data_IF_241124345224
#
_entry.id   IF_241124345224
#
_cell.length_a   1.000
_cell.length_b   1.000
_cell.length_c   1.000
_cell.angle_alpha   90.00
_cell.angle_beta   90.00
_cell.angle_gamma   90.00
#
_symmetry.space_group_name_H-M   'P 1'
#
loop_
_entity.id
_entity.type
_entity.pdbx_description
1 polymer ?
#
# COMPACT_ATOMS: atom_id res chain seq x y z
N UNK A 1 13.21 12.96 -11.61
CA UNK A 1 12.54 12.82 -12.44
C UNK A 1 10.99 13.46 -12.47
N UNK A 2 10.86 13.80 -10.93
CA UNK A 2 9.78 14.28 -10.53
C UNK A 2 9.74 16.14 -9.73
N UNK A 3 10.75 17.05 -10.38
CA UNK A 3 11.18 17.87 -9.93
C UNK A 3 10.07 18.96 -10.60
N UNK A 4 9.16 19.16 -11.47
CA UNK A 4 8.44 19.58 -12.16
C UNK A 4 7.19 19.61 -11.17
N UNK A 5 6.99 18.68 -10.16
CA UNK A 5 6.20 19.03 -9.00
C UNK A 5 6.50 19.78 -7.47
N UNK A 6 7.67 20.16 -7.79
CA UNK A 6 8.21 20.79 -6.10
C UNK A 6 7.90 19.36 -5.01
N UNK A 7 8.80 18.35 -5.64
CA UNK A 7 8.47 16.76 -4.66
C UNK A 7 9.62 16.32 -4.57
N UNK A 8 10.16 15.86 -3.54
CA UNK A 8 11.30 14.33 -3.64
C UNK A 8 10.59 13.12 -3.45
N UNK A 9 9.47 13.29 -3.00
CA UNK A 9 8.96 11.44 -2.71
C UNK A 9 7.75 11.79 -3.68
N UNK A 10 7.03 10.28 -3.92
CA UNK A 10 6.28 9.59 -4.51
C UNK A 10 5.20 9.54 -3.64
N UNK A 11 3.71 9.58 -3.99
CA UNK A 11 3.38 9.64 -5.39
C UNK A 11 3.36 11.49 -6.26
N UNK A 12 3.39 11.38 -7.23
CA UNK A 12 2.73 12.99 -7.99
C UNK A 12 2.48 12.47 -9.02
N UNK A 13 0.92 12.90 -9.34
CA UNK A 13 0.78 13.10 -11.02
C UNK A 13 0.44 14.27 -11.29
N UNK A 14 0.98 14.29 -12.56
CA UNK A 14 0.46 15.50 -13.77
C UNK A 14 -0.81 15.17 -14.86
N UNK A 15 -1.99 16.22 -14.22
CA UNK A 15 -3.23 16.06 -15.12
C UNK A 15 -3.53 17.71 -15.46
N UNK A 16 -3.13 17.29 -16.49
CA UNK A 16 -3.05 18.82 -17.37
C UNK A 16 -1.88 20.14 -17.07
N UNK A 17 -1.98 20.78 -16.98
CA UNK A 17 -0.84 21.48 -16.17
C UNK A 17 -1.11 21.32 -14.67
N UNK A 18 -1.55 20.86 -14.17
CA UNK A 18 -1.69 20.72 -12.68
C UNK A 18 -1.08 19.63 -12.40
N UNK A 19 0.12 19.99 -11.41
CA UNK A 19 0.54 18.97 -10.99
C UNK A 19 0.48 18.38 -9.43
N UNK A 20 0.09 17.52 -9.00
CA UNK A 20 -0.50 17.36 -7.58
C UNK A 20 0.61 16.27 -6.90
N UNK A 21 0.64 15.94 -5.84
CA UNK A 21 1.77 15.17 -4.73
C UNK A 21 1.02 15.20 -3.82
N UNK A 22 1.39 14.09 -2.81
CA UNK A 22 0.47 13.36 -1.82
C UNK A 22 -0.99 12.70 -2.18
N UNK A 23 -0.72 11.08 -1.55
CA UNK A 23 -1.36 10.24 -2.20
C UNK A 23 -3.37 10.23 -2.09
N UNK A 24 -3.36 11.44 -0.93
CA UNK A 24 -4.55 11.79 -0.47
C UNK A 24 -5.19 13.15 -1.35
N UNK A 25 -4.28 14.14 -1.38
CA UNK A 25 -4.29 15.45 -2.51
C UNK A 25 -4.27 14.09 -3.74
N UNK A 26 -4.15 13.63 -4.25
CA UNK A 26 -4.02 13.14 -5.47
C UNK A 26 -5.65 12.60 -5.40
N UNK A 27 -6.43 12.10 -4.60
CA UNK A 27 -7.63 10.79 -4.70
C UNK A 27 -8.59 12.13 -4.54
N UNK A 28 -8.45 13.39 -3.99
CA UNK A 28 -8.97 14.62 -3.38
C UNK A 28 -8.92 15.37 -4.92
N UNK A 29 -8.22 14.95 -5.74
CA UNK A 29 -7.80 15.81 -6.86
C UNK A 29 -8.66 15.07 -8.51
N UNK A 30 -8.55 13.60 -8.19
CA UNK A 30 -9.30 12.92 -9.38
C UNK A 30 -10.50 13.33 -8.91
N UNK A 31 -11.06 12.59 -7.61
CA UNK A 31 -12.70 12.72 -7.44
C UNK A 31 -13.56 14.25 -7.99
N UNK A 32 -12.84 15.14 -7.90
CA UNK A 32 -12.56 16.23 -8.19
C UNK A 32 -13.20 16.47 -10.13
N UNK A 33 -11.89 15.97 -10.24
CA UNK A 33 -11.95 16.18 -12.05
C UNK A 33 -12.77 15.21 -12.88
N UNK A 34 -13.07 14.10 -11.88
CA UNK A 34 -13.98 12.85 -12.73
C UNK A 34 -15.09 12.63 -11.49
N UNK A 35 -15.87 13.54 -11.72
CA UNK A 35 -17.15 13.35 -10.81
C UNK A 35 -18.20 12.20 -11.55
N UNK A 36 -18.28 11.91 -12.65
CA UNK A 36 -19.11 10.88 -12.81
C UNK A 36 -18.93 9.44 -12.83
N UNK A 37 -17.48 9.32 -12.15
CA UNK A 37 -17.04 8.13 -11.36
C UNK A 37 -15.86 8.56 -9.95
N UNK A 38 -16.74 9.28 -8.98
CA UNK A 38 -16.49 9.62 -7.96
C UNK A 38 -15.70 8.54 -6.74
N UNK A 39 -14.54 8.33 -6.58
CA UNK A 39 -14.11 7.42 -5.46
C UNK A 39 -14.76 7.80 -4.13
N UNK A 40 -15.27 9.01 -3.43
CA UNK A 40 -15.91 8.98 -2.57
C UNK A 40 -17.08 9.66 -2.95
N UNK A 41 -18.36 8.63 -2.41
CA UNK A 41 -19.87 8.78 -2.88
C UNK A 41 -20.61 9.70 -1.84
N UNK A 42 -19.81 10.17 -0.80
CA UNK A 42 -20.56 10.83 -0.02
C UNK A 42 -19.43 11.45 1.16
N UNK A 43 -19.93 13.01 1.81
CA UNK A 43 -18.97 12.99 2.83
C UNK A 43 -18.27 11.69 4.05
N UNK A 44 -19.45 10.84 4.20
CA UNK A 44 -19.32 9.53 5.47
C UNK A 44 -18.24 8.86 4.34
N UNK A 45 -18.39 8.68 3.40
CA UNK A 45 -17.39 7.52 2.52
C UNK A 45 -16.25 8.22 2.70
N UNK A 46 -16.09 9.68 1.99
CA UNK A 46 -14.39 10.35 2.42
C UNK A 46 -14.15 10.25 3.93
N UNK A 47 -14.78 10.66 4.65
CA UNK A 47 -14.32 10.60 6.21
C UNK A 47 -13.71 9.17 6.41
N UNK A 48 -14.67 8.09 6.48
CA UNK A 48 -13.94 7.07 6.38
C UNK A 48 -13.10 6.10 5.14
N UNK A 49 -12.87 6.92 4.78
CA UNK A 49 -11.73 6.88 3.04
C UNK A 49 -10.53 7.25 4.05
N UNK A 50 -10.12 8.38 4.46
CA UNK A 50 -9.66 9.34 5.34
C UNK A 50 -8.95 8.20 6.37
N UNK A 51 -9.91 7.89 7.54
CA UNK A 51 -9.20 6.59 8.18
C UNK A 51 -8.79 5.86 8.20
N UNK A 52 -9.55 5.20 6.95
CA UNK A 52 -8.46 3.84 6.61
C UNK A 52 -7.21 4.24 6.15
N UNK A 53 -7.03 5.13 5.15
CA UNK A 53 -5.42 5.79 4.72
C UNK A 53 -4.84 5.84 5.59
N UNK A 54 -5.49 6.87 6.70
CA UNK A 54 -4.46 6.84 8.05
C UNK A 54 -4.08 5.18 9.26
N UNK A 55 -4.70 4.59 8.61
CA UNK A 55 -4.82 3.40 9.46
C UNK A 55 -3.89 2.24 8.72
N UNK A 56 -3.99 1.93 7.11
CA UNK A 56 -2.70 1.68 6.42
C UNK A 56 -1.65 2.35 6.53
N UNK A 57 -1.10 4.09 6.68
CA UNK A 57 -0.33 4.38 6.79
C UNK A 57 0.60 3.86 8.31
N UNK A 58 -0.32 4.31 8.94
CA UNK A 58 0.44 4.21 10.23
C UNK A 58 0.39 3.23 11.56
N UNK A 59 -0.34 2.15 10.69
CA UNK A 59 -0.34 0.42 10.86
C UNK A 59 0.42 -0.31 9.95
N UNK A 60 -0.50 -0.46 9.02
CA UNK A 60 -0.49 -1.41 7.78
C UNK A 60 0.99 -1.15 7.68
N UNK A 61 1.48 -0.17 6.78
CA UNK A 61 3.06 0.14 6.33
C UNK A 61 3.84 -0.50 7.56
N UNK A 62 3.72 0.56 8.84
CA UNK A 62 4.88 0.30 10.22
C UNK A 62 4.44 -1.36 10.00
N UNK A 63 4.13 -2.47 10.58
CA UNK A 63 3.87 -3.63 10.52
C UNK A 63 4.24 -4.21 9.15
N UNK A 64 4.63 -3.63 7.99
CA UNK A 64 4.60 -4.74 7.13
C UNK A 64 6.29 -4.18 6.51
N UNK A 65 6.81 -3.05 7.08
CA UNK A 65 7.98 -2.38 6.33
C UNK A 65 9.20 -3.65 6.72
N UNK A 66 8.97 -3.93 8.13
CA UNK A 66 10.58 -4.71 9.17
C UNK A 66 10.91 -5.68 8.46
N UNK A 67 9.22 -6.26 7.77
CA UNK A 67 8.75 -7.88 6.65
C UNK A 67 9.78 -7.90 6.03
N UNK A 68 9.94 -6.60 5.01
CA UNK A 68 10.26 -6.83 3.42
C UNK A 68 11.76 -5.60 3.25
N UNK A 69 11.94 -5.07 4.07
CA UNK A 69 13.16 -4.05 3.99
C UNK A 69 14.50 -4.51 3.22
N UNK A 70 15.19 -5.92 3.40
CA UNK A 70 16.16 -6.66 2.71
C UNK A 70 15.75 -6.56 1.63
N UNK A 71 14.70 -7.48 1.07
CA UNK A 71 14.06 -7.52 -0.14
C UNK A 71 13.60 -6.22 -0.90
N UNK A 72 13.30 -5.18 -0.55
CA UNK A 72 13.34 -3.84 -1.02
C UNK A 72 14.70 -3.07 -1.55
N UNK A 73 15.99 -3.65 -0.76
CA UNK A 73 16.85 -2.90 -1.28
C UNK A 73 17.68 -3.82 -2.29
N UNK A 74 17.11 -5.11 -2.37
CA UNK A 74 17.39 -5.93 -3.37
C UNK A 74 16.93 -6.21 -5.11
N UNK A 75 15.87 -5.20 -4.86
CA UNK A 75 14.91 -4.82 -6.16
C UNK A 75 15.04 -3.18 -6.23
N UNK A 76 15.50 -2.52 -5.99
CA UNK A 76 15.73 -1.03 -6.71
C UNK A 76 17.01 -1.41 -7.31
N UNK A 77 16.73 -0.20 -8.55
CA UNK A 77 17.47 -0.15 -9.32
C UNK A 77 18.67 0.44 -8.87
N UNK A 78 20.21 -0.17 -9.67
CA UNK A 78 21.35 0.18 -9.26
C UNK A 78 21.60 1.67 -8.26
N UNK A 79 21.08 2.58 -9.53
CA UNK A 79 21.43 4.34 -9.63
C UNK A 79 21.01 4.39 -7.98
N UNK A 80 19.67 4.00 -7.93
CA UNK A 80 18.40 4.38 -6.91
C UNK A 80 19.17 3.77 -5.02
N UNK A 81 20.14 2.49 -5.57
CA UNK A 81 20.78 1.76 -4.17
C UNK A 81 20.99 2.49 -3.04
N UNK A 82 22.25 3.32 -3.16
CA UNK A 82 22.76 4.15 -2.63
C UNK A 82 21.90 5.03 -1.61
N UNK A 83 20.75 5.96 -2.31
CA UNK A 83 20.01 7.11 -1.62
C UNK A 83 18.84 5.86 -0.67
N UNK A 84 18.73 4.35 -1.05
CA UNK A 84 17.41 3.65 -0.48
C UNK A 84 18.33 3.28 0.41
N UNK A 85 19.95 2.79 0.53
CA UNK A 85 20.07 2.10 2.17
C UNK A 85 20.49 3.01 3.04
N UNK A 86 20.81 4.69 2.62
CA UNK A 86 21.09 5.48 3.62
C UNK A 86 19.59 6.11 4.06
N UNK A 87 18.93 6.08 3.61
CA UNK A 87 17.91 6.80 3.88
C UNK A 87 16.87 5.45 4.73
N UNK A 88 16.94 4.42 4.54
CA UNK A 88 16.40 3.50 5.20
C UNK A 88 17.16 2.87 6.59
N UNK A 89 18.63 2.96 6.32
CA UNK A 89 19.51 2.76 7.75
C UNK A 89 19.43 3.89 8.23
N UNK A 90 19.34 5.08 8.28
CA UNK A 90 18.92 6.32 9.10
C UNK A 90 17.60 6.24 9.91
N UNK A 91 16.73 5.73 9.09
CA UNK A 91 15.11 5.15 9.66
C UNK A 91 15.68 4.03 10.69
N UNK A 92 16.60 3.11 10.13
CA UNK A 92 16.43 1.67 11.33
C UNK A 92 17.26 1.55 12.12
N UNK A 93 18.38 2.57 12.30
CA UNK A 93 19.62 2.44 12.62
C UNK A 93 20.81 1.62 12.98
N UNK A 94 20.48 0.81 11.54
CA UNK A 94 21.32 0.13 10.86
C UNK A 94 21.26 -0.27 9.73
N UNK A 95 22.36 -0.88 8.72
CA UNK A 95 22.32 -0.92 7.21
C UNK A 95 22.55 -2.23 6.88
N UNK A 96 22.62 -3.28 7.81
CA UNK A 96 22.43 -4.25 8.26
C UNK A 96 20.84 -5.12 7.64
N UNK A 97 20.43 -4.80 6.77
CA UNK A 97 19.07 -4.60 6.65
C UNK A 97 18.67 -6.67 6.28
N UNK A 98 19.40 -7.13 6.28
CA UNK A 98 19.26 -8.71 5.89
C UNK A 98 18.97 -9.26 7.73
N UNK A 99 19.93 -8.97 8.21
CA UNK A 99 19.77 -9.48 10.14
C UNK A 99 18.57 -9.07 10.80
N UNK A 100 18.48 -7.71 10.15
CA UNK A 100 17.12 -6.73 10.53
C UNK A 100 15.73 -7.36 10.17
N UNK A 101 15.95 -7.49 9.16
CA UNK A 101 14.52 -8.37 8.36
C UNK A 101 14.04 -9.97 8.91
N UNK A 102 15.34 -10.47 9.35
CA UNK A 102 15.22 -11.83 9.56
C UNK A 102 14.59 -11.62 11.19
N UNK A 103 15.29 -11.00 11.95
CA UNK A 103 14.87 -11.16 13.56
C UNK A 103 13.51 -10.59 13.23
N UNK A 104 13.09 -9.51 12.55
CA UNK A 104 11.53 -8.95 12.29
C UNK A 104 10.49 -10.25 12.04
N UNK A 105 10.98 -11.00 11.05
CA UNK A 105 10.19 -11.96 10.49
C UNK A 105 9.50 -12.84 11.77
N UNK A 106 10.48 -13.38 12.71
CA UNK A 106 10.47 -14.47 13.68
C UNK A 106 8.41 -14.44 14.41
N UNK A 107 8.82 -13.08 14.35
CA UNK A 107 7.18 -13.06 15.07
C UNK A 107 6.67 -12.16 14.38
N UNK A 108 7.16 -11.17 13.18
CA UNK A 108 6.22 -10.02 12.66
C UNK A 108 5.18 -10.07 12.46
N UNK A 109 5.23 -11.55 11.38
CA UNK A 109 4.12 -11.87 10.67
C UNK A 109 2.79 -12.10 10.82
N UNK A 110 3.28 -12.69 12.30
CA UNK A 110 1.84 -13.26 13.28
C UNK A 110 1.44 -11.56 13.79
N UNK A 111 2.33 -10.54 14.00
CA UNK A 111 2.01 -9.18 14.32
C UNK A 111 1.29 -8.71 13.20
N UNK A 112 1.89 -8.76 12.37
CA UNK A 112 0.93 -7.95 10.83
C UNK A 112 -0.07 -8.43 10.87
N UNK A 113 -0.41 -9.43 10.64
CA UNK A 113 -1.87 -10.59 10.63
C UNK A 113 -2.45 -9.55 11.89
N UNK A 114 -1.81 -9.74 13.28
CA UNK A 114 -3.35 -8.65 14.11
C UNK A 114 -3.53 -7.73 13.44
N UNK A 115 -2.81 -6.66 13.34
CA UNK A 115 -2.96 -5.16 12.29
C UNK A 115 -4.23 -5.40 11.68
N UNK A 116 -4.53 -6.21 10.82
CA UNK A 116 -5.50 -6.43 9.78
C UNK A 116 -6.68 -7.03 10.47
N UNK A 117 -6.49 -6.83 11.79
CA UNK A 117 -8.20 -7.45 12.42
C UNK A 117 -9.62 -6.57 11.92
N UNK A 118 -9.25 -5.22 11.96
CA UNK A 118 -10.23 -3.97 11.47
C UNK A 118 -10.81 -4.69 9.94
N UNK A 119 -9.79 -4.49 9.08
CA UNK A 119 -10.31 -5.40 7.50
C UNK A 119 -11.12 -6.70 7.52
N UNK A 120 -10.53 -7.69 8.55
CA UNK A 120 -10.81 -8.59 8.42
C UNK A 120 -12.51 -8.77 8.62
N UNK A 121 -12.94 -8.13 9.88
CA UNK A 121 -13.94 -8.10 10.47
C UNK A 121 -15.30 -6.95 9.23
N UNK A 122 -14.48 -6.46 8.69
CA UNK A 122 -15.25 -5.89 7.58
C UNK A 122 -15.96 -6.80 6.64
N UNK A 123 -14.48 -7.49 6.05
CA UNK A 123 -14.37 -8.40 4.92
C UNK A 123 -15.16 -10.01 4.86
N UNK A 124 -15.47 -10.30 6.39
CA UNK A 124 -16.20 -11.37 7.06
C UNK A 124 -18.12 -10.90 6.17
N UNK A 125 -18.32 -9.97 6.10
CA UNK A 125 -19.70 -9.87 5.97
C UNK A 125 -19.73 -9.16 4.74
N UNK A 126 -18.99 -8.22 4.01
CA UNK A 126 -19.23 -7.67 2.65
C UNK A 126 -17.61 -8.35 2.11
N UNK A 127 -17.84 -7.78 0.36
CA UNK A 127 -16.92 -8.19 -0.28
C UNK A 127 -16.19 -7.51 -0.31
N UNK A 128 -15.98 -5.96 -0.35
CA UNK A 128 -15.10 -5.09 -0.31
C UNK A 128 -15.15 -4.05 1.06
N UNK A 129 -13.67 -3.51 1.72
CA UNK A 129 -14.08 -2.72 2.91
C UNK A 129 -15.22 -1.10 2.90
N UNK A 130 -15.43 -1.30 1.53
CA UNK A 130 -16.30 0.13 0.95
C UNK A 130 -17.72 -0.71 0.56
N UNK A 131 -18.23 -1.63 1.01
CA UNK A 131 -19.48 -2.30 0.49
C UNK A 131 -19.07 -3.68 -0.70
N UNK A 132 -20.27 -3.39 -1.66
CA UNK A 132 -20.15 -4.36 -2.67
C UNK A 132 -19.14 -4.14 -3.60
N UNK A 133 -18.92 -3.22 -3.80
CA UNK A 133 -17.91 -2.68 -5.24
C UNK A 133 -16.85 -2.07 -4.11
N UNK A 134 -15.40 -1.92 -5.13
CA UNK A 134 -14.16 -0.88 -4.31
C UNK A 134 -14.52 0.04 -4.20
N UNK A 135 -13.75 0.96 -2.98
CA UNK A 135 -13.64 1.85 -3.19
C UNK A 135 -11.98 2.93 -2.79
N UNK A 136 -11.90 3.90 -2.68
CA UNK A 136 -10.60 4.43 -1.78
C UNK A 136 -9.83 3.26 -1.26
N UNK A 137 -10.98 3.03 -0.02
CA UNK A 137 -10.60 2.11 1.46
C UNK A 137 -9.47 0.96 0.60
N UNK A 138 -10.39 0.35 -0.37
CA UNK A 138 -10.03 -0.81 -0.76
C UNK A 138 -8.33 -0.44 -1.75
N UNK A 139 -8.01 0.46 -2.31
CA UNK A 139 -7.29 0.46 -3.20
C UNK A 139 -6.38 0.98 -2.05
N UNK A 140 -6.17 1.83 -0.96
CA UNK A 140 -5.24 2.20 -0.18
C UNK A 140 -4.64 0.81 0.96
N UNK A 141 -5.79 0.11 0.96
CA UNK A 141 -4.69 -1.22 1.51
C UNK A 141 -4.35 -1.76 0.42
N UNK A 142 -5.22 -2.30 -0.64
CA UNK A 142 -4.50 -2.63 -1.63
C UNK A 142 -2.96 -2.48 -2.21
N UNK A 143 -2.88 -1.19 -1.95
CA UNK A 143 -1.16 -0.25 -2.34
C UNK A 143 -0.25 -1.24 -1.43
N UNK A 144 -0.49 -1.56 -0.06
CA UNK A 144 0.89 -2.15 0.84
C UNK A 144 0.67 -3.35 0.26
N UNK A 145 -0.23 -4.35 -0.43
CA UNK A 145 0.02 -5.17 -0.29
C UNK A 145 0.16 -5.42 -1.91
N UNK A 146 0.19 -4.68 -2.91
CA UNK A 146 1.37 -4.73 -4.06
C UNK A 146 2.41 -4.53 -4.13
N UNK A 147 2.61 -3.41 -3.16
CA UNK A 147 4.64 -3.06 -2.91
C UNK A 147 4.94 -4.46 -1.96
N UNK A 148 4.23 -5.06 -1.47
CA UNK A 148 5.34 -6.40 -0.62
C UNK A 148 4.99 -7.91 -1.92
N UNK A 149 4.28 -7.75 -2.57
CA UNK A 149 3.82 -8.76 -3.75
C UNK A 149 5.15 -8.57 -4.57
N UNK A 150 5.57 -7.17 -4.80
CA UNK A 150 6.34 -7.12 -6.02
C UNK A 150 8.26 -6.34 -5.00
N UNK A 151 7.95 -6.55 -4.31
CA UNK A 151 9.09 -6.40 -3.66
C UNK A 151 9.94 -8.11 -2.90
N UNK A 152 8.60 -8.86 -2.38
CA UNK A 152 8.99 -9.86 -1.56
C UNK A 152 8.59 -10.86 -1.63
N UNK A 153 8.86 -11.99 -1.42
CA UNK A 153 8.04 -13.43 -1.98
C UNK A 153 7.44 -13.70 -0.85
N UNK A 154 7.49 -13.16 0.53
CA UNK A 154 6.78 -13.04 1.81
C UNK A 154 5.83 -13.68 1.55
N UNK A 155 4.61 -14.54 2.39
CA UNK A 155 3.60 -14.88 2.50
C UNK A 155 3.16 -14.21 3.34
N UNK A 156 2.42 -13.23 3.22
CA UNK A 156 1.87 -12.66 4.61
C UNK A 156 0.49 -13.17 4.83
N UNK A 157 -0.36 -13.37 4.11
CA UNK A 157 -2.06 -14.19 4.46
C UNK A 157 -1.81 -15.40 4.39
N UNK A 158 -2.62 -16.18 5.26
CA UNK A 158 -3.12 -17.58 5.10
C UNK A 158 -4.16 -17.61 4.07
N UNK A 159 -4.39 -18.88 3.62
CA UNK A 159 -5.17 -19.27 2.40
C UNK A 159 -6.99 -18.85 2.88
N UNK A 160 -6.85 -19.16 3.84
CA UNK A 160 -8.22 -19.06 4.60
C UNK A 160 -8.70 -17.62 5.13
N UNK A 161 -7.64 -16.65 5.06
CA UNK A 161 -8.03 -15.72 5.83
C UNK A 161 -9.04 -14.48 4.84
N UNK A 162 -10.01 -14.28 5.21
CA UNK A 162 -11.19 -12.96 4.50
C UNK A 162 -9.82 -12.26 3.90
N UNK A 163 -8.96 -11.85 4.30
CA UNK A 163 -8.17 -10.81 3.58
C UNK A 163 -7.27 -11.00 2.56
N UNK A 164 -6.94 -12.84 1.92
CA UNK A 164 -6.66 -13.07 1.24
C UNK A 164 -7.37 -13.14 -0.18
N UNK A 165 -8.93 -13.87 0.43
CA UNK A 165 -10.04 -14.14 -0.41
C UNK A 165 -10.56 -12.63 -1.52
N UNK A 166 -9.83 -11.18 -0.65
CA UNK A 166 -10.58 -10.03 -0.81
C UNK A 166 -9.27 -9.16 -1.47
N UNK A 167 -7.78 -9.60 -1.02
CA UNK A 167 -6.84 -9.37 -1.74
C UNK A 167 -6.81 -9.96 -3.22
N UNK A 168 -7.35 -11.68 -3.12
CA UNK A 168 -7.90 -11.79 -4.90
C UNK A 168 -8.57 -11.47 -6.06
N UNK A 169 -9.76 -11.06 -5.22
CA UNK A 169 -11.12 -10.15 -5.47
C UNK A 169 -9.78 -9.17 -6.39
N UNK A 170 -9.11 -7.76 -5.51
CA UNK A 170 -8.73 -7.16 -6.02
C UNK A 170 -7.76 -6.79 -6.96
N UNK A 171 -6.87 -8.23 -7.08
CA UNK A 171 -6.17 -8.54 -8.22
C UNK A 171 -6.61 -8.56 -9.31
N UNK A 172 -8.13 -9.40 -9.47
CA UNK A 172 -8.65 -9.60 -10.45
C UNK A 172 -9.59 -8.38 -11.09
N UNK A 173 -9.69 -7.35 -10.35
CA UNK A 173 -10.03 -5.90 -10.89
C UNK A 173 -9.78 -5.12 -11.76
N UNK A 174 -9.99 -5.00 -13.18
CA UNK A 174 -9.51 -4.62 -14.54
C UNK A 174 -9.05 -5.33 -15.13
N UNK A 175 -9.43 -5.98 -15.32
CA UNK A 175 -8.88 -7.39 -16.19
C UNK A 175 -7.64 -7.69 -15.68
N UNK A 176 -7.34 -8.43 -14.59
CA UNK A 176 -6.34 -8.47 -13.55
C UNK A 176 -5.38 -7.58 -13.96
N UNK A 177 -5.67 -6.12 -13.92
CA UNK A 177 -4.38 -5.54 -14.37
C UNK A 177 -2.71 -5.68 -12.80
N UNK A 178 -3.63 -6.05 -11.40
CA UNK A 178 -2.98 -6.17 -10.22
C UNK A 178 -1.93 -7.70 -10.29
N UNK A 179 -3.10 -8.77 -11.09
CA UNK A 179 -2.09 -9.71 -11.19
C UNK A 179 -0.89 -9.79 -12.43
N UNK A 180 -0.72 -8.76 -13.22
CA UNK A 180 0.25 -8.36 -14.62
C UNK A 180 1.49 -7.98 -13.87
N UNK A 181 1.05 -7.18 -12.50
CA UNK A 181 2.48 -6.60 -12.42
C UNK A 181 3.55 -7.43 -11.70
N UNK A 182 4.57 -7.27 -12.35
CA UNK A 182 5.72 -8.56 -12.10
C UNK A 182 5.97 -8.34 -10.59
N UNK A 183 5.59 -10.00 -9.88
CA UNK A 183 5.76 -10.24 -8.77
C UNK A 183 7.33 -10.52 -8.49
N UNK A 184 7.74 -10.60 -6.80
CA UNK A 184 8.89 -10.60 -6.58
C UNK A 184 9.42 -12.21 -6.84
#
# INVERSE_FOLDING_TARGET
KIAFAGSQTFPVIKDGEAAVKDSWAIADHLDKAHADRPLFKSEMARSYALFVAGWVDTQVHAALFPLVVADLVDRVRPEDKAYIVESRGKRLGTTDFAAFQAGAREKGVTAFRAVLEPARRVLKVQKFLAGDQPAYPDYALMGAFMWARIVSPLLLLEAEDPVHAWRERMLDLYDGMGRQAKAA
#
